data_IF_881518156473
#
_entry.id   IF_881518156473
#
_cell.length_a   1.000
_cell.length_b   1.000
_cell.length_c   1.000
_cell.angle_alpha   90.00
_cell.angle_beta   90.00
_cell.angle_gamma   90.00
#
_symmetry.space_group_name_H-M   'P 1'
#
loop_
_entity.id
_entity.type
_entity.pdbx_description
1 polymer ?
#
# COMPACT_ATOMS: atom_id res chain seq x y z
N UNK A 1 -4.70 -5.97 31.95
CA UNK A 1 -5.25 -4.03 31.61
C UNK A 1 -6.22 -4.21 30.84
N UNK A 2 -7.36 -3.53 30.75
CA UNK A 2 -8.12 -3.39 29.53
C UNK A 2 -7.71 -2.47 28.94
N UNK A 3 -8.14 -2.78 27.66
CA UNK A 3 -7.93 -1.41 25.98
C UNK A 3 -9.25 -1.14 25.79
N UNK A 4 -9.38 -0.52 25.45
CA UNK A 4 -10.47 0.03 24.73
C UNK A 4 -10.39 -0.78 23.29
N UNK A 5 -9.10 -0.72 22.01
CA UNK A 5 -9.03 -1.40 21.61
C UNK A 5 -7.17 -1.97 20.94
N UNK A 6 -7.12 -3.26 20.62
CA UNK A 6 -6.51 -3.71 20.39
C UNK A 6 -5.55 -3.93 18.69
N UNK A 7 -4.75 -3.18 18.56
CA UNK A 7 -4.29 -3.26 16.97
C UNK A 7 -3.42 -4.19 16.89
N UNK A 8 -3.47 -5.25 15.49
CA UNK A 8 -2.82 -6.25 15.54
C UNK A 8 -1.76 -5.53 14.32
N UNK A 9 -0.85 -5.52 14.00
CA UNK A 9 0.12 -4.83 13.11
C UNK A 9 0.41 -3.33 13.08
N UNK A 10 1.39 -2.76 13.10
CA UNK A 10 1.95 -1.79 12.96
C UNK A 10 2.38 -1.56 11.26
N UNK A 11 1.70 -2.18 10.15
CA UNK A 11 1.94 -1.43 9.00
C UNK A 11 1.00 0.30 9.19
N UNK A 12 0.96 0.71 7.79
CA UNK A 12 0.19 1.57 7.29
C UNK A 12 -0.99 1.71 8.36
N UNK A 13 -1.74 0.89 8.02
CA UNK A 13 -3.03 0.60 8.74
C UNK A 13 -3.70 0.57 10.19
N UNK A 14 -2.57 -0.07 10.50
CA UNK A 14 -2.73 -0.06 11.99
C UNK A 14 -1.76 1.30 13.31
N UNK A 15 -0.66 1.68 12.18
CA UNK A 15 -0.39 3.05 13.34
C UNK A 15 -1.36 4.21 12.61
N UNK A 16 -1.97 4.25 11.43
CA UNK A 16 -3.37 5.07 11.20
C UNK A 16 -4.25 4.99 11.86
N UNK A 17 -4.96 3.70 12.05
CA UNK A 17 -5.70 3.60 13.02
C UNK A 17 -5.83 4.21 14.40
N UNK A 18 -4.24 3.63 15.12
CA UNK A 18 -4.33 4.03 16.33
C UNK A 18 -3.74 5.25 16.67
N UNK A 19 -3.36 5.86 15.66
CA UNK A 19 -3.11 7.37 15.94
C UNK A 19 -4.82 8.40 15.92
N UNK A 20 -5.63 7.45 14.75
CA UNK A 20 -6.90 8.21 14.75
C UNK A 20 -7.64 7.86 16.02
N UNK A 21 -7.69 6.72 17.15
CA UNK A 21 -8.18 6.30 17.83
C UNK A 21 -7.57 7.38 19.23
N UNK A 22 -6.50 7.45 19.20
CA UNK A 22 -5.25 7.76 20.24
C UNK A 22 -5.82 9.41 20.32
N UNK A 23 -6.24 10.12 18.91
CA UNK A 23 -6.69 11.42 19.29
C UNK A 23 -8.38 11.66 19.96
N UNK A 24 -8.81 10.56 19.83
CA UNK A 24 -10.23 10.42 20.47
C UNK A 24 -9.82 10.24 21.56
N UNK A 25 -8.84 9.99 22.65
CA UNK A 25 -8.62 9.67 24.04
C UNK A 25 -8.98 8.03 24.54
N UNK A 26 -8.91 7.16 23.16
CA UNK A 26 -9.12 5.77 23.45
C UNK A 26 -7.84 5.20 23.75
N UNK A 27 -8.13 4.30 24.93
CA UNK A 27 -6.66 3.23 25.44
C UNK A 27 -6.29 2.16 24.46
N UNK A 28 -5.52 2.60 23.49
CA UNK A 28 -4.71 1.69 22.12
C UNK A 28 -3.87 1.03 22.65
N UNK A 29 -3.50 -0.30 22.02
CA UNK A 29 -2.46 -1.18 22.03
C UNK A 29 -2.16 -1.78 21.13
N UNK A 30 -1.25 -1.58 20.61
CA UNK A 30 -0.98 -1.51 18.88
C UNK A 30 0.78 -2.88 19.37
N UNK A 31 0.08 -4.28 18.47
CA UNK A 31 1.17 -5.24 18.99
C UNK A 31 1.82 -5.76 17.60
N UNK A 32 3.30 -5.83 17.47
CA UNK A 32 3.67 -5.88 16.28
C UNK A 32 4.79 -7.06 16.18
N UNK A 33 4.85 -7.99 15.57
CA UNK A 33 5.95 -9.23 15.80
C UNK A 33 7.67 -8.43 14.94
N UNK A 34 7.38 -7.70 14.12
CA UNK A 34 8.93 -6.90 13.93
C UNK A 34 9.30 -6.06 15.03
N UNK A 35 10.27 -6.26 14.81
CA UNK A 35 11.55 -4.69 16.05
C UNK A 35 10.99 -3.46 15.53
N UNK A 36 10.32 -3.02 14.29
CA UNK A 36 9.73 -1.90 14.26
C UNK A 36 8.70 -1.85 13.34
N UNK A 37 8.04 -0.51 13.15
CA UNK A 37 7.34 -0.53 11.96
C UNK A 37 7.64 -0.83 10.80
N UNK A 38 6.00 -0.95 9.62
CA UNK A 38 6.77 -1.01 8.29
C UNK A 38 7.69 -1.65 7.85
N UNK A 39 8.35 -3.34 8.47
CA UNK A 39 9.12 -3.62 8.06
C UNK A 39 8.86 -4.49 6.95
N UNK A 40 7.26 -4.61 6.53
CA UNK A 40 6.49 -5.97 5.48
C UNK A 40 5.76 -5.02 4.69
N UNK A 41 4.84 -5.39 3.72
CA UNK A 41 4.22 -4.54 2.69
C UNK A 41 4.37 -3.02 2.57
N UNK A 42 4.01 -2.56 3.64
CA UNK A 42 4.16 -1.03 3.62
C UNK A 42 5.62 -0.51 3.04
N UNK A 43 6.43 -1.13 3.44
CA UNK A 43 8.05 -1.00 3.01
C UNK A 43 8.33 -1.53 1.57
N UNK A 44 8.25 -2.85 1.41
CA UNK A 44 8.27 -4.04 0.54
C UNK A 44 7.11 -3.60 -0.33
N UNK A 45 6.92 -2.36 -1.52
CA UNK A 45 6.01 -2.90 -2.34
C UNK A 45 6.41 -1.30 -3.38
N UNK A 46 5.79 -1.15 -4.03
CA UNK A 46 6.26 -0.05 -5.21
C UNK A 46 6.10 1.59 -4.54
N UNK A 47 5.32 1.70 -3.90
CA UNK A 47 4.26 2.71 -2.95
C UNK A 47 3.98 3.89 -3.34
N UNK A 48 3.16 3.06 -4.25
CA UNK A 48 2.00 4.17 -5.04
C UNK A 48 1.30 4.76 -4.33
N UNK A 49 1.18 5.98 -4.93
CA UNK A 49 -0.24 6.92 -4.58
C UNK A 49 -1.06 6.49 -5.52
N UNK A 50 -2.38 5.67 -5.68
CA UNK A 50 -2.41 5.63 -6.70
C UNK A 50 -4.20 6.50 -7.09
N UNK A 51 -4.06 6.79 -8.63
CA UNK A 51 -4.76 7.93 -9.05
C UNK A 51 -6.19 6.72 -9.98
N UNK A 52 -5.87 5.20 -9.98
CA UNK A 52 -6.41 4.21 -11.06
C UNK A 52 -6.29 3.53 -11.52
N UNK A 53 -5.40 4.09 -12.79
CA UNK A 53 -4.76 3.36 -13.89
C UNK A 53 -4.52 1.84 -14.00
N UNK A 54 -4.08 1.33 -12.56
CA UNK A 54 -3.71 0.25 -12.65
C UNK A 54 -4.97 -0.95 -12.49
N UNK A 55 -6.02 -0.24 -12.41
CA UNK A 55 -7.46 -0.82 -12.75
C UNK A 55 -8.52 -1.04 -13.88
N UNK A 56 -8.01 -0.82 -15.25
CA UNK A 56 -9.19 -0.85 -16.02
C UNK A 56 -10.11 -2.28 -15.94
N UNK A 57 -10.06 -3.16 -15.31
CA UNK A 57 -11.11 -3.88 -15.58
C UNK A 57 -11.92 -3.67 -14.31
N UNK A 58 -11.89 -2.99 -13.36
CA UNK A 58 -12.40 -2.33 -11.98
C UNK A 58 -12.69 -0.91 -11.96
N UNK A 59 -13.82 -0.09 -12.72
CA UNK A 59 -13.78 1.30 -12.43
C UNK A 59 -14.34 1.50 -11.39
N UNK A 60 -14.71 0.60 -10.63
CA UNK A 60 -15.35 1.04 -9.05
C UNK A 60 -14.25 1.27 -8.02
N UNK A 61 -13.14 0.23 -8.76
CA UNK A 61 -12.18 0.42 -7.74
C UNK A 61 -11.45 1.88 -7.88
N UNK A 62 -10.66 2.02 -8.84
CA UNK A 62 -10.17 3.20 -10.16
C UNK A 62 -11.11 4.68 -9.49
N UNK A 63 -12.19 4.72 -9.34
CA UNK A 63 -13.41 5.53 -8.79
C UNK A 63 -12.71 5.68 -7.58
N UNK A 64 -12.72 5.21 -6.49
CA UNK A 64 -12.43 4.98 -4.93
C UNK A 64 -11.01 5.34 -5.06
N UNK A 65 -9.82 4.86 -5.81
CA UNK A 65 -8.37 5.60 -5.97
C UNK A 65 -8.58 6.72 -6.59
N UNK A 66 -9.17 7.49 -6.97
CA UNK A 66 -9.73 8.86 -7.37
C UNK A 66 -9.57 9.33 -6.85
N UNK A 67 -10.91 9.36 -5.95
CA UNK A 67 -11.23 9.65 -4.87
C UNK A 67 -10.36 10.50 -3.54
N UNK A 68 -9.80 9.10 -3.29
CA UNK A 68 -8.78 9.48 -2.04
C UNK A 68 -7.66 9.48 -2.60
N UNK A 69 -7.01 10.04 -4.13
CA UNK A 69 -5.64 10.36 -4.43
C UNK A 69 -5.69 11.93 -3.59
N UNK A 70 -6.37 12.76 -3.60
CA UNK A 70 -6.25 14.34 -3.29
C UNK A 70 -6.18 14.21 -1.83
N UNK A 71 -6.89 13.08 -1.36
CA UNK A 71 -6.98 13.10 0.17
C UNK A 71 -5.56 12.80 0.82
N UNK A 72 -4.93 11.88 0.27
CA UNK A 72 -3.68 11.20 0.82
C UNK A 72 -3.10 12.28 0.58
N UNK A 73 -2.75 13.40 -0.64
CA UNK A 73 -1.76 13.96 -1.18
C UNK A 73 -1.47 14.61 0.42
N UNK A 74 -3.30 15.86 0.18
CA UNK A 74 -3.57 16.73 1.87
C UNK A 74 -3.01 16.24 2.87
N UNK A 75 -2.92 14.81 3.28
CA UNK A 75 -2.57 14.48 4.85
C UNK A 75 -1.36 14.05 4.61
N UNK A 76 -0.63 14.02 3.38
CA UNK A 76 0.52 12.87 3.49
C UNK A 76 1.62 13.71 2.79
N UNK A 77 0.94 15.10 1.61
CA UNK A 77 2.23 15.38 1.15
C UNK A 77 4.00 15.38 1.11
N UNK A 78 4.38 15.63 2.61
CA UNK A 78 5.11 15.52 2.92
C UNK A 78 6.24 14.34 2.97
N UNK A 79 5.51 13.05 2.57
CA UNK A 79 6.46 11.58 2.23
C UNK A 79 6.18 11.54 0.51
N UNK A 80 5.33 12.64 0.02
CA UNK A 80 4.98 12.15 -1.34
C UNK A 80 6.02 13.14 -2.46
N UNK A 81 6.84 11.91 -3.51
CA UNK A 81 7.34 12.11 -4.59
C UNK A 81 6.30 12.17 -5.76
N UNK A 82 6.09 13.55 -6.17
CA UNK A 82 5.04 13.92 -7.58
C UNK A 82 6.19 14.62 -8.48
N UNK A 83 7.60 14.95 -8.16
CA UNK A 83 8.28 15.57 -9.29
C UNK A 83 8.73 14.53 -10.26
N UNK A 84 8.08 13.60 -10.98
CA UNK A 84 8.35 12.97 -12.28
C UNK A 84 7.54 12.40 -13.06
N UNK A 85 7.52 12.23 -14.74
CA UNK A 85 6.43 11.83 -15.49
C UNK A 85 6.51 10.16 -15.07
N UNK A 86 4.73 10.27 -14.59
CA UNK A 86 4.54 8.67 -14.91
C UNK A 86 4.13 8.16 -16.39
N UNK A 87 4.35 7.36 -17.14
CA UNK A 87 4.01 6.63 -18.48
C UNK A 87 3.48 5.38 -18.56
N UNK A 88 2.40 5.59 -18.29
CA UNK A 88 1.60 4.00 -18.80
C UNK A 88 1.24 3.46 -20.00
N UNK A 89 1.90 2.32 -20.75
CA UNK A 89 1.98 2.07 -22.08
C UNK A 89 1.33 0.66 -21.88
N UNK A 90 0.46 0.18 -22.77
CA UNK A 90 -0.22 -1.04 -23.15
C UNK A 90 0.43 -1.61 -24.01
N UNK A 91 0.72 -2.91 -23.69
CA UNK A 91 1.40 -3.93 -24.55
C UNK A 91 0.66 -4.16 -26.06
N UNK A 92 1.60 -4.21 -26.87
CA UNK A 92 1.21 -4.65 -28.40
C UNK A 92 0.39 -6.25 -28.36
N UNK A 93 1.22 -6.63 -27.41
CA UNK A 93 0.79 -8.28 -27.71
C UNK A 93 0.37 -8.76 -26.25
N UNK A 94 -0.29 -9.69 -25.71
CA UNK A 94 -0.88 -10.37 -24.94
C UNK A 94 -1.15 -9.61 -23.44
N UNK A 95 -1.77 -8.00 -23.81
CA UNK A 95 -2.39 -7.03 -22.91
C UNK A 95 -4.09 -7.38 -22.95
N UNK A 96 -4.35 -7.53 -21.81
CA UNK A 96 -5.69 -7.30 -21.55
C UNK A 96 -6.34 -6.40 -21.54
N UNK A 97 -6.12 -5.37 -22.09
CA UNK A 97 -6.62 -4.25 -22.21
C UNK A 97 -5.67 -3.14 -23.29
N UNK A 98 -6.30 -2.95 -24.62
CA UNK A 98 -5.72 -1.97 -25.34
C UNK A 98 -5.66 -0.60 -25.12
N UNK A 99 -5.06 0.15 -26.09
CA UNK A 99 -4.62 1.40 -25.69
C UNK A 99 -6.08 2.28 -25.79
N UNK A 100 -6.76 1.82 -27.12
CA UNK A 100 -8.36 2.51 -27.08
C UNK A 100 -9.37 2.31 -25.67
N UNK A 101 -9.39 1.10 -25.27
CA UNK A 101 -9.45 0.48 -24.13
C UNK A 101 -9.18 0.95 -22.89
N UNK A 102 -8.27 1.41 -22.59
CA UNK A 102 -7.66 2.15 -21.66
C UNK A 102 -7.71 3.50 -21.89
N UNK A 103 -7.65 4.63 -22.79
CA UNK A 103 -8.17 5.91 -23.03
C UNK A 103 -9.29 6.11 -22.89
N UNK A 104 -10.50 5.44 -23.17
CA UNK A 104 -12.02 5.03 -22.73
C UNK A 104 -12.18 4.98 -21.52
N UNK A 105 -11.80 4.34 -20.93
CA UNK A 105 -11.31 3.80 -19.63
C UNK A 105 -11.14 4.86 -18.34
N UNK A 106 -9.68 6.04 -18.72
CA UNK A 106 -9.56 6.59 -18.33
C UNK A 106 -10.63 8.15 -18.05
N UNK A 107 -11.10 7.93 -19.53
CA UNK A 107 -12.04 9.38 -20.00
C UNK A 107 -13.87 8.75 -18.59
N UNK A 108 -13.71 7.68 -18.76
CA UNK A 108 -15.17 7.54 -17.85
C UNK A 108 -15.12 7.63 -16.04
N UNK A 109 -14.09 7.13 -16.06
CA UNK A 109 -13.42 7.32 -14.29
C UNK A 109 -12.76 8.82 -13.90
N UNK A 110 -12.58 9.48 -14.87
CA UNK A 110 -12.48 11.28 -14.89
C UNK A 110 -10.56 11.46 -14.53
N UNK A 111 -10.16 10.81 -14.95
CA UNK A 111 -8.43 10.37 -14.50
C UNK A 111 -7.82 11.02 -15.66
N UNK A 112 -6.81 12.21 -15.40
CA UNK A 112 -6.46 12.39 -16.84
C UNK A 112 -5.44 11.55 -17.41
N UNK A 113 -5.22 11.58 -18.47
CA UNK A 113 -4.21 10.67 -19.56
C UNK A 113 -4.51 11.44 -20.81
N UNK A 114 -3.11 11.55 -21.17
CA UNK A 114 -2.78 12.33 -22.44
C UNK A 114 -1.71 11.27 -23.02
N UNK A 115 -2.48 10.97 -23.99
CA UNK A 115 -1.78 9.87 -25.62
C UNK A 115 -0.68 11.06 -25.94
N UNK A 116 0.58 10.01 -25.63
CA UNK A 116 2.20 10.10 -26.45
C UNK A 116 2.41 9.50 -27.49
N UNK A 117 3.63 9.66 -28.42
CA UNK A 117 3.85 9.00 -29.28
C UNK A 117 4.64 7.84 -28.53
N UNK A 118 4.59 6.60 -29.09
CA UNK A 118 4.86 5.04 -28.42
C UNK A 118 6.66 5.36 -29.01
N UNK A 119 7.10 5.67 -29.63
CA UNK A 119 8.00 5.23 -30.18
C UNK A 119 9.46 6.29 -29.96
N UNK A 120 8.50 7.52 -28.89
CA UNK A 120 9.33 8.07 -27.94
C UNK A 120 10.57 7.43 -26.94
N UNK A 121 9.20 6.50 -26.24
CA UNK A 121 9.77 5.88 -25.22
C UNK A 121 9.80 4.48 -25.47
N UNK A 122 8.99 3.43 -26.66
CA UNK A 122 9.72 2.16 -26.80
C UNK A 122 9.51 1.69 -28.04
N UNK A 123 10.66 0.62 -28.40
CA UNK A 123 10.57 0.26 -29.81
C UNK A 123 9.58 -0.38 -30.41
N UNK A 124 9.82 0.03 -31.95
CA UNK A 124 8.60 -0.47 -32.65
C UNK A 124 7.86 -1.66 -32.17
N UNK A 125 6.32 -1.83 -32.56
CA UNK A 125 5.46 -3.27 -32.31
C UNK A 125 5.53 -3.31 -30.54
N UNK A 126 6.27 -3.15 -30.24
CA UNK A 126 6.31 -3.26 -28.04
C UNK A 126 4.88 -2.89 -27.43
N UNK A 127 4.85 -1.58 -27.76
CA UNK A 127 3.08 -0.83 -27.30
C UNK A 127 2.09 -0.58 -28.45
N UNK A 128 0.92 -0.99 -28.28
CA UNK A 128 -0.13 0.00 -29.10
C UNK A 128 -0.31 1.50 -28.60
N UNK A 129 0.36 1.16 -27.41
CA UNK A 129 -0.22 2.40 -26.57
C UNK A 129 0.53 3.48 -26.12
N UNK A 130 1.06 4.61 -25.22
CA UNK A 130 1.52 5.39 -24.72
C UNK A 130 1.34 6.49 -23.86
N UNK A 131 0.72 6.57 -22.75
CA UNK A 131 0.09 8.04 -22.20
C UNK A 131 0.50 8.07 -20.49
N UNK A 132 0.47 10.03 -20.96
CA UNK A 132 1.03 10.67 -19.71
C UNK A 132 0.28 10.68 -18.79
N UNK A 133 0.65 10.12 -17.28
CA UNK A 133 -0.69 9.95 -16.22
C UNK A 133 -0.16 10.24 -15.16
N UNK A 134 -1.35 10.73 -14.29
CA UNK A 134 -1.15 11.23 -12.43
C UNK A 134 -0.77 10.45 -11.45
N UNK A 135 0.23 9.45 -11.41
CA UNK A 135 0.72 8.77 -9.95
C UNK A 135 1.76 9.17 -9.45
N UNK A 136 1.74 9.17 -8.20
CA UNK A 136 2.80 9.39 -7.42
C UNK A 136 3.27 8.24 -6.34
N UNK A 137 4.70 8.28 -5.87
CA UNK A 137 4.75 7.21 -5.29
C UNK A 137 5.23 7.92 -3.83
N UNK A 138 5.13 7.29 -2.80
CA UNK A 138 5.25 7.71 -0.92
C UNK A 138 6.44 7.15 -0.50
N UNK A 139 7.41 8.18 0.40
CA UNK A 139 8.38 7.35 0.74
C UNK A 139 7.83 7.15 2.46
N UNK A 140 7.92 5.64 2.37
CA UNK A 140 7.36 4.85 3.80
C UNK A 140 8.66 4.96 4.80
N UNK A 141 9.24 4.93 4.72
CA UNK A 141 10.40 5.64 5.56
C UNK A 141 10.00 7.13 6.25
N UNK A 142 9.59 8.13 5.68
CA UNK A 142 9.42 9.68 6.20
C UNK A 142 8.07 9.29 6.74
N UNK A 143 7.25 8.66 6.23
CA UNK A 143 5.68 8.27 6.72
C UNK A 143 5.67 7.41 7.65
N UNK A 144 6.96 6.32 8.18
CA UNK A 144 6.94 5.86 9.57
C UNK A 144 7.16 6.52 10.53
N UNK A 145 8.23 7.71 10.21
CA UNK A 145 8.53 8.93 11.51
C UNK A 145 7.55 9.79 11.41
N UNK A 146 7.11 9.59 10.77
CA UNK A 146 5.62 10.55 11.03
C UNK A 146 5.08 10.30 12.10
N UNK A 147 4.73 8.70 11.46
CA UNK A 147 3.79 7.82 12.43
C UNK A 147 4.28 7.90 13.96
N UNK A 148 5.50 7.59 14.31
CA UNK A 148 6.09 7.79 15.23
C UNK A 148 5.77 8.71 16.24
N UNK A 149 6.69 9.59 15.48
CA UNK A 149 6.99 10.81 16.43
C UNK A 149 5.27 11.78 16.76
N UNK A 150 4.09 11.31 15.82
CA UNK A 150 2.94 11.67 16.29
C UNK A 150 2.19 11.09 17.03
N UNK A 151 2.56 9.51 17.39
CA UNK A 151 2.16 8.62 18.14
C UNK A 151 2.44 9.20 19.51
N UNK A 152 3.83 9.24 19.62
CA UNK A 152 4.85 9.45 20.84
C UNK A 152 3.80 10.38 21.57
N UNK A 153 3.03 12.12 21.04
CA UNK A 153 2.41 12.91 21.74
C UNK A 153 1.02 12.04 22.58
N UNK A 154 0.41 11.17 22.25
CA UNK A 154 -0.72 10.35 22.75
C UNK A 154 -0.52 8.83 24.11
N UNK A 155 -0.06 9.57 25.64
CA UNK A 155 0.05 8.43 26.33
C UNK A 155 -1.16 7.50 26.42
N UNK A 156 -2.29 7.37 25.92
CA UNK A 156 -3.44 6.42 25.91
C UNK A 156 -2.54 5.52 24.70
N UNK A 157 -1.93 5.66 23.88
CA UNK A 157 -1.25 4.63 23.21
C UNK A 157 -0.08 3.98 23.32
N UNK A 158 -0.38 2.37 23.55
CA UNK A 158 0.87 2.02 23.82
C UNK A 158 1.69 0.73 22.57
N UNK A 159 2.77 1.20 22.00
CA UNK A 159 3.58 0.22 21.39
C UNK A 159 3.76 -0.65 21.42
N UNK A 160 3.99 -2.02 20.90
CA UNK A 160 5.08 -3.46 21.44
C UNK A 160 5.51 -4.10 20.71
N UNK A 161 6.67 -4.16 20.41
CA UNK A 161 7.63 -4.35 18.81
C UNK A 161 7.78 -5.86 19.36
N UNK A 162 8.64 -6.51 18.62
CA UNK A 162 8.93 -8.10 18.66
C UNK A 162 8.36 -9.02 19.50
N UNK A 163 6.98 -8.85 19.11
CA UNK A 163 5.71 -9.23 20.44
C UNK A 163 4.69 -10.10 18.88
N UNK A 164 5.06 -11.85 19.86
CA UNK A 164 4.54 -12.43 19.08
C UNK A 164 3.09 -12.89 19.65
N UNK A 165 1.30 -12.79 19.24
CA UNK A 165 0.54 -13.75 19.52
C UNK A 165 0.52 -14.91 19.43
N UNK A 166 0.33 -15.90 20.22
CA UNK A 166 0.30 -17.06 20.28
C UNK A 166 -1.16 -17.58 20.76
N UNK A 167 -2.45 -16.56 21.18
CA UNK A 167 -3.20 -17.41 21.87
C UNK A 167 -4.15 -16.04 21.69
N UNK A 168 -5.81 -16.40 21.15
CA UNK A 168 -6.74 -15.13 21.08
C UNK A 168 -7.99 -16.17 21.71
N UNK A 169 -8.38 -15.78 22.78
CA UNK A 169 -9.41 -16.19 23.81
C UNK A 169 -10.58 -15.08 23.61
N UNK A 170 -11.70 -15.84 23.98
CA UNK A 170 -12.99 -14.72 23.68
C UNK A 170 -13.88 -15.32 25.30
N UNK A 171 -14.20 -14.16 26.20
CA UNK A 171 -14.25 -14.50 27.85
C UNK A 171 -15.79 -13.11 27.57
N UNK A 172 -16.93 -13.85 26.94
CA UNK A 172 -18.25 -13.15 26.68
C UNK A 172 -17.89 -12.14 25.67
N UNK A 173 -17.89 -10.85 26.13
CA UNK A 173 -17.10 -9.58 24.92
C UNK A 173 -16.19 -9.43 25.02
N UNK A 174 -15.23 -9.83 25.99
CA UNK A 174 -13.98 -9.54 25.97
C UNK A 174 -12.72 -10.38 25.44
N UNK A 175 -12.43 -9.78 24.55
CA UNK A 175 -10.96 -10.70 23.77
C UNK A 175 -9.69 -10.74 25.07
N UNK A 176 -9.15 -11.47 25.30
CA UNK A 176 -7.75 -12.29 25.80
C UNK A 176 -6.89 -12.59 24.69
N UNK A 177 -5.79 -11.43 24.60
CA UNK A 177 -4.60 -12.18 23.64
C UNK A 177 -3.27 -12.38 24.28
N UNK A 178 -3.13 -13.47 24.21
CA UNK A 178 -1.75 -14.08 24.79
C UNK A 178 -0.44 -14.12 23.90
N UNK A 179 0.27 -13.30 24.21
CA UNK A 179 1.85 -13.36 23.75
C UNK A 179 2.71 -14.33 24.32
N UNK A 180 4.23 -14.13 23.52
CA UNK A 180 5.33 -14.48 24.15
C UNK A 180 5.63 -13.61 24.92
N UNK A 181 5.07 -12.34 25.32
CA UNK A 181 5.60 -11.33 26.25
C UNK A 181 4.43 -11.08 27.28
N UNK A 182 3.61 -11.49 27.57
CA UNK A 182 2.37 -10.95 27.80
C UNK A 182 0.85 -11.18 28.00
N UNK A 183 -0.14 -10.70 28.81
CA UNK A 183 -1.70 -11.08 28.45
C UNK A 183 -2.32 -9.53 28.45
N UNK A 184 -3.20 -9.41 27.32
CA UNK A 184 -3.70 -8.34 27.10
C UNK A 184 -5.11 -8.45 26.38
N UNK A 185 -6.22 -7.52 27.48
CA UNK A 185 -7.53 -7.54 27.37
C UNK A 185 -8.39 -6.62 26.15
N UNK A 186 -9.42 -6.56 25.40
CA UNK A 186 -9.95 -5.51 24.64
C UNK A 186 -11.02 -6.02 24.40
N UNK A 187 -12.39 -5.08 24.55
CA UNK A 187 -13.76 -5.27 23.47
C UNK A 187 -13.38 -5.56 21.90
N UNK A 188 -12.63 -5.09 21.75
CA UNK A 188 -12.38 -4.39 20.55
C UNK A 188 -10.82 -4.95 19.86
N UNK A 189 -11.07 -5.91 18.66
CA UNK A 189 -9.61 -6.41 17.82
C UNK A 189 -9.56 -5.76 16.82
N UNK A 190 -8.63 -5.03 16.08
CA UNK A 190 -8.05 -4.51 14.56
C UNK A 190 -6.86 -5.04 14.40
N UNK A 191 -7.70 -6.07 13.46
CA UNK A 191 -6.43 -6.86 12.90
C UNK A 191 -6.12 -6.18 11.44
N UNK A 192 -4.65 -5.98 11.23
CA UNK A 192 -4.63 -4.76 10.52
C UNK A 192 -3.03 -5.69 9.94
N UNK A 193 -3.20 -7.37 9.62
CA UNK A 193 -1.71 -7.97 9.54
C UNK A 193 -1.88 -8.58 8.24
N UNK A 194 -2.53 -7.81 6.97
CA UNK A 194 -2.53 -8.24 5.69
C UNK A 194 -2.39 -9.39 5.07
N UNK A 195 -0.94 -9.28 4.95
CA UNK A 195 -1.13 -11.26 4.46
C UNK A 195 -1.21 -11.93 5.95
N UNK A 196 -1.34 -12.03 6.70
CA UNK A 196 -1.41 -12.90 8.29
C UNK A 196 -3.10 -12.73 8.49
N UNK A 197 -3.94 -12.05 7.99
CA UNK A 197 -5.19 -11.79 8.22
C UNK A 197 -5.91 -13.10 8.64
N UNK A 198 -5.55 -14.26 7.87
CA UNK A 198 -6.29 -15.25 8.19
C UNK A 198 -5.75 -16.33 8.96
N UNK A 199 -4.64 -16.65 9.58
CA UNK A 199 -3.67 -16.29 11.05
C UNK A 199 -4.56 -15.80 11.96
N UNK A 200 -4.48 -14.71 12.33
CA UNK A 200 -5.36 -13.69 13.52
C UNK A 200 -7.05 -14.32 13.37
N UNK A 201 -7.75 -14.54 12.23
CA UNK A 201 -8.99 -14.84 12.31
C UNK A 201 -9.15 -16.29 13.14
N UNK A 202 -8.30 -17.05 12.24
CA UNK A 202 -8.36 -18.51 13.40
C UNK A 202 -8.00 -18.58 14.51
N UNK A 203 -7.00 -17.81 14.88
CA UNK A 203 -6.37 -17.39 16.47
C UNK A 203 -8.33 -16.77 17.48
N UNK A 204 -8.81 -15.96 16.66
CA UNK A 204 -9.95 -15.39 17.12
C UNK A 204 -11.11 -16.48 17.12
N UNK A 205 -11.28 -17.46 16.37
CA UNK A 205 -12.36 -18.63 16.10
C UNK A 205 -13.31 -17.74 14.72
N UNK A 206 -12.69 -17.14 14.00
CA UNK A 206 -13.25 -16.63 12.73
C UNK A 206 -13.02 -17.54 11.37
N UNK A 207 -14.25 -17.19 10.90
CA UNK A 207 -13.68 -18.22 9.34
C UNK A 207 -12.62 -17.40 8.56
N UNK A 208 -11.77 -18.07 7.80
CA UNK A 208 -11.05 -17.40 6.91
C UNK A 208 -11.71 -17.17 5.71
N UNK A 209 -10.98 -16.50 4.99
CA UNK A 209 -11.09 -15.52 3.52
C UNK A 209 -10.75 -16.20 3.09
N UNK A 210 -11.33 -16.63 1.07
CA UNK A 210 -10.31 -17.29 0.13
C UNK A 210 -9.18 -16.41 -0.22
N UNK A 211 -8.31 -16.58 -0.07
CA UNK A 211 -7.39 -15.57 -0.59
C UNK A 211 -5.72 -16.43 -1.39
N UNK A 212 -5.58 -15.82 -2.49
CA UNK A 212 -4.51 -16.62 -3.16
C UNK A 212 -3.54 -15.56 -2.84
N UNK A 213 -2.23 -16.30 -2.49
CA UNK A 213 -0.81 -15.77 -1.84
C UNK A 213 -0.24 -15.77 -2.87
N UNK A 214 0.43 -14.82 -3.57
CA UNK A 214 1.61 -14.62 -4.38
C UNK A 214 2.53 -13.88 -4.03
N UNK A 215 4.13 -14.24 -4.43
CA UNK A 215 4.90 -14.07 -3.67
C UNK A 215 5.40 -12.93 -4.44
N UNK A 216 6.00 -11.65 -4.11
CA UNK A 216 6.43 -10.85 -5.14
C UNK A 216 7.96 -9.85 -4.80
N UNK A 217 8.14 -9.56 -5.52
CA UNK A 217 10.24 -9.13 -5.34
C UNK A 217 9.94 -7.80 -5.68
N UNK A 218 10.88 -6.84 -4.95
CA UNK A 218 10.66 -5.76 -5.44
C UNK A 218 12.31 -5.53 -5.53
N UNK A 219 12.92 -5.10 -6.68
CA UNK A 219 14.40 -4.66 -6.85
C UNK A 219 14.54 -3.46 -6.72
N UNK A 220 15.29 -3.04 -6.13
CA UNK A 220 15.47 -1.30 -6.35
C UNK A 220 17.05 -1.26 -6.96
N UNK A 221 17.29 -0.17 -7.68
CA UNK A 221 17.63 -0.08 -8.81
C UNK A 221 18.37 1.52 -8.67
N UNK A 222 19.89 1.96 -9.17
CA UNK A 222 19.77 3.10 -9.57
C UNK A 222 19.56 3.59 -10.90
N UNK A 223 18.66 4.61 -11.32
CA UNK A 223 18.38 4.49 -12.39
C UNK A 223 19.13 5.48 -13.28
N UNK A 224 19.28 4.99 -14.74
CA UNK A 224 20.45 5.80 -15.73
C UNK A 224 19.67 7.17 -15.81
N UNK A 225 20.65 7.90 -16.44
CA UNK A 225 20.07 9.73 -16.94
C UNK A 225 18.97 9.37 -17.38
N UNK A 226 18.55 8.54 -18.17
CA UNK A 226 17.65 8.74 -19.31
C UNK A 226 15.90 8.02 -18.28
N UNK A 227 16.53 7.68 -17.42
CA UNK A 227 14.92 6.70 -16.39
C UNK A 227 15.11 8.12 -15.25
N UNK A 228 16.10 8.69 -14.67
CA UNK A 228 15.87 9.55 -14.13
C UNK A 228 14.70 10.53 -13.84
N UNK A 229 13.73 10.61 -13.20
CA UNK A 229 12.87 11.25 -13.11
C UNK A 229 11.46 10.49 -14.08
N UNK A 230 11.33 9.56 -14.51
CA UNK A 230 10.32 8.95 -15.11
C UNK A 230 10.02 7.67 -14.36
N UNK A 231 8.68 7.48 -14.72
CA UNK A 231 8.02 5.98 -14.24
C UNK A 231 7.85 5.29 -15.53
N UNK A 232 7.70 4.21 -15.95
CA UNK A 232 7.12 3.44 -16.66
C UNK A 232 6.02 2.28 -16.13
N UNK A 233 5.18 1.81 -16.24
CA UNK A 233 4.37 0.65 -16.21
C UNK A 233 3.77 0.63 -17.67
N UNK A 234 4.17 -0.79 -17.68
CA UNK A 234 3.58 -1.49 -18.90
C UNK A 234 2.32 -2.35 -18.63
N UNK A 235 1.20 -2.53 -18.96
CA UNK A 235 -0.12 -2.84 -18.65
C UNK A 235 -0.68 -3.74 -19.88
N UNK A 236 -1.72 -4.64 -19.70
CA UNK A 236 -2.48 -5.10 -18.79
C UNK A 236 -1.92 -6.69 -18.32
N UNK A 237 -1.07 -7.14 -17.83
CA UNK A 237 -0.68 -8.70 -18.38
C UNK A 237 0.78 -8.65 -17.35
N UNK A 238 1.54 -10.13 -17.58
CA UNK A 238 2.61 -9.98 -17.27
C UNK A 238 4.03 -9.30 -17.38
N UNK A 239 3.90 -8.23 -16.94
CA UNK A 239 4.97 -6.66 -17.80
C UNK A 239 5.48 -6.31 -16.39
N UNK A 240 6.20 -5.18 -16.96
CA UNK A 240 7.23 -4.82 -15.71
C UNK A 240 6.16 -3.15 -15.56
N UNK A 241 7.15 -3.19 -14.59
CA UNK A 241 7.13 -1.49 -13.83
C UNK A 241 8.18 -1.17 -13.11
N UNK A 242 8.87 0.45 -13.76
CA UNK A 242 9.82 1.03 -13.22
C UNK A 242 9.54 2.06 -12.77
N UNK A 243 9.87 2.28 -11.47
CA UNK A 243 9.23 3.87 -11.08
C UNK A 243 10.51 4.62 -10.01
N UNK A 244 10.44 5.86 -9.78
CA UNK A 244 11.29 6.46 -8.21
C UNK A 244 10.20 5.37 -7.21
N UNK A 245 11.28 4.82 -6.24
CA UNK A 245 11.42 4.50 -4.79
C UNK A 245 11.05 5.88 -3.83
N UNK A 246 9.96 6.52 -3.48
CA UNK A 246 9.77 7.36 -2.92
C UNK A 246 10.44 8.79 -3.26
N UNK A 247 11.26 8.86 -1.94
CA UNK A 247 12.33 10.24 -2.31
C UNK A 247 13.64 9.39 -2.27
N UNK A 248 13.88 8.56 -1.94
CA UNK A 248 15.37 7.66 -1.85
C UNK A 248 16.16 8.44 -3.45
N UNK A 249 15.59 8.62 -4.58
CA UNK A 249 16.55 8.71 -5.45
C UNK A 249 16.85 7.14 -5.94
N UNK A 250 16.69 6.31 -5.60
CA UNK A 250 16.24 4.79 -6.38
C UNK A 250 15.21 4.71 -6.92
N UNK A 251 15.28 3.75 -8.42
CA UNK A 251 13.96 3.43 -8.50
C UNK A 251 13.73 1.83 -8.37
N UNK A 252 12.48 1.29 -8.12
CA UNK A 252 11.75 0.09 -7.70
C UNK A 252 11.56 -0.59 -9.00
N UNK A 253 11.91 -2.23 -9.58
CA UNK A 253 11.76 -2.55 -10.78
C UNK A 253 10.69 -4.18 -9.62
N UNK A 254 9.22 -4.01 -10.51
CA UNK A 254 8.80 -5.11 -10.09
C UNK A 254 8.23 -6.06 -11.58
N UNK A 255 7.63 -7.09 -11.93
CA UNK A 255 7.03 -7.72 -12.64
C UNK A 255 6.23 -8.69 -11.95
N UNK A 256 4.99 -8.87 -12.70
CA UNK A 256 4.02 -10.08 -12.72
C UNK A 256 4.26 -11.05 -13.45
N UNK A 257 4.66 -12.01 -12.70
CA UNK A 257 5.41 -13.27 -13.53
C UNK A 257 3.88 -14.48 -13.00
N UNK A 258 3.32 -15.01 -14.19
CA UNK A 258 2.19 -16.37 -13.90
C UNK A 258 2.54 -17.52 -14.22
#
# INVERSE_FOLDING_TARGET
>A
MIYDKIIIGAGLYGLYAALYSGKKGQKILVIEKEQRPFLRATFINQARVHMGYHYPRSIYTAMKSAHYFNRFNEDFGFCVNSEFDQIYATSADFSWTAANEFKLFCQNVGIPCEELAVGKYFNDNVCDGAFMTKEYTYDASILREYFMNELEKYKNVTLKFSENITQIDRAGDIYVIKTDKGEYSSGYIFNATYASVNQIHSMAGFDSFNIKYELCEIILCEPSEKLKGTGFTVMDGPFFSIMPFGKTGLHSLTTVTR
#
